data_IF_153328334836
#
_entry.id   IF_153328334836
#
_cell.length_a   1.000
_cell.length_b   1.000
_cell.length_c   1.000
_cell.angle_alpha   90.00
_cell.angle_beta   90.00
_cell.angle_gamma   90.00
#
_symmetry.space_group_name_H-M   'P 1'
#
loop_
_entity.id
_entity.type
_entity.pdbx_description
1 polymer ?
#
# COMPACT_ATOMS: atom_id res chain seq x y z
N UNK A 1 7.21 -43.95 -49.87
CA UNK A 1 6.50 -43.58 -48.97
C UNK A 1 6.19 -42.01 -49.31
N UNK A 2 5.11 -41.22 -49.21
CA UNK A 2 4.96 -39.39 -49.78
C UNK A 2 5.27 -39.04 -48.27
N UNK A 3 5.97 -37.92 -47.72
CA UNK A 3 6.19 -37.36 -46.58
C UNK A 3 6.03 -36.04 -47.37
N UNK A 4 4.92 -35.08 -47.19
CA UNK A 4 4.32 -33.76 -47.68
C UNK A 4 4.25 -33.97 -49.40
N UNK A 5 3.94 -34.65 -49.75
CA UNK A 5 3.60 -34.39 -51.04
C UNK A 5 5.13 -34.61 -52.42
N UNK A 6 6.19 -35.13 -51.78
CA UNK A 6 7.73 -35.54 -52.33
C UNK A 6 8.04 -36.57 -52.64
N UNK A 7 7.84 -36.96 -53.64
CA UNK A 7 8.14 -38.25 -54.24
C UNK A 7 9.50 -38.95 -53.61
N UNK A 8 9.73 -39.60 -52.78
CA UNK A 8 10.91 -40.45 -52.12
C UNK A 8 11.60 -41.53 -53.08
N UNK A 9 12.95 -41.38 -53.31
CA UNK A 9 13.43 -42.14 -54.50
C UNK A 9 14.74 -42.74 -53.56
N UNK A 10 14.58 -44.03 -54.31
CA UNK A 10 15.74 -44.88 -53.55
C UNK A 10 17.06 -44.41 -53.38
N UNK A 11 18.08 -44.12 -52.21
CA UNK A 11 19.68 -43.65 -52.29
C UNK A 11 19.39 -42.32 -52.45
N UNK A 12 18.07 -41.59 -52.49
CA UNK A 12 18.80 -39.93 -52.46
C UNK A 12 18.06 -39.35 -51.24
N UNK A 13 18.84 -38.98 -50.65
CA UNK A 13 18.64 -37.84 -49.87
C UNK A 13 17.83 -36.82 -50.28
N UNK A 14 16.48 -36.30 -49.59
CA UNK A 14 15.75 -35.48 -49.87
C UNK A 14 15.47 -34.68 -48.45
N UNK A 15 16.16 -33.30 -48.57
CA UNK A 15 15.94 -31.88 -47.23
C UNK A 15 14.47 -31.86 -47.11
N UNK A 16 13.74 -31.97 -46.20
CA UNK A 16 12.21 -31.00 -46.19
C UNK A 16 12.24 -30.24 -45.36
N UNK A 17 11.86 -28.76 -45.93
CA UNK A 17 11.94 -28.08 -45.03
C UNK A 17 10.63 -27.59 -44.14
N UNK A 18 10.48 -28.08 -42.77
CA UNK A 18 9.09 -28.08 -42.17
C UNK A 18 9.18 -26.83 -41.57
N UNK A 19 7.96 -25.81 -42.18
CA UNK A 19 7.98 -24.62 -41.26
C UNK A 19 6.54 -25.02 -40.70
N UNK A 20 7.33 -24.48 -39.47
CA UNK A 20 6.37 -24.72 -38.25
C UNK A 20 5.80 -23.06 -37.47
N UNK A 21 4.21 -23.01 -37.90
CA UNK A 21 3.99 -21.64 -37.52
C UNK A 21 3.35 -21.63 -36.31
N UNK A 22 3.74 -20.84 -35.74
CA UNK A 22 3.57 -21.05 -33.89
C UNK A 22 1.60 -20.11 -34.25
N UNK A 23 0.49 -20.68 -33.47
CA UNK A 23 -0.78 -20.24 -33.51
C UNK A 23 -0.65 -19.35 -32.69
N UNK A 24 -1.04 -18.51 -32.09
CA UNK A 24 -1.46 -17.54 -30.81
C UNK A 24 -2.65 -18.43 -30.59
N UNK A 25 -2.29 -18.20 -29.04
CA UNK A 25 -3.36 -18.98 -27.82
C UNK A 25 -4.39 -17.98 -28.01
N UNK A 26 -5.98 -18.50 -27.81
CA UNK A 26 -6.94 -17.65 -27.82
C UNK A 26 -7.41 -17.48 -26.48
N UNK A 27 -6.80 -15.64 -26.14
CA UNK A 27 -7.33 -15.45 -24.64
C UNK A 27 -8.85 -14.99 -24.42
N UNK A 28 -9.59 -15.70 -24.87
CA UNK A 28 -11.04 -14.81 -25.20
C UNK A 28 -11.69 -15.72 -23.46
N UNK A 29 -12.02 -15.15 -22.94
CA UNK A 29 -12.79 -16.00 -21.49
C UNK A 29 -12.77 -14.56 -20.43
N UNK A 30 -13.19 -15.57 -19.31
CA UNK A 30 -13.10 -14.93 -18.26
C UNK A 30 -12.20 -15.67 -17.14
N UNK A 31 -11.46 -14.60 -16.67
CA UNK A 31 -9.87 -14.54 -15.51
C UNK A 31 -10.29 -14.11 -14.45
N UNK A 32 -9.96 -15.29 -13.24
CA UNK A 32 -9.87 -14.69 -12.17
C UNK A 32 -8.25 -13.88 -11.54
N UNK A 33 -8.12 -12.88 -11.76
CA UNK A 33 -7.11 -12.18 -11.18
C UNK A 33 -7.03 -11.50 -10.34
N UNK A 34 -5.47 -11.72 -9.61
CA UNK A 34 -4.93 -11.15 -8.73
C UNK A 34 -3.47 -10.24 -9.23
N UNK A 35 -4.18 -8.80 -8.50
CA UNK A 35 -2.69 -7.78 -8.67
C UNK A 35 -2.43 -7.52 -7.76
N UNK A 36 -1.21 -7.00 -6.52
CA UNK A 36 -0.57 -6.09 -6.32
C UNK A 36 0.52 -5.10 -6.86
N UNK A 37 -0.29 -4.03 -6.17
CA UNK A 37 0.20 -2.76 -6.82
C UNK A 37 1.44 -2.25 -5.42
N UNK A 38 2.25 -1.28 -5.84
CA UNK A 38 2.86 -0.32 -4.49
C UNK A 38 2.75 1.36 -5.00
N UNK A 39 1.84 1.33 -3.92
CA UNK A 39 1.32 2.96 -3.55
C UNK A 39 2.56 3.85 -3.32
N UNK A 40 4.09 2.90 -2.42
CA UNK A 40 5.02 3.82 -1.88
C UNK A 40 5.35 5.27 -1.94
N UNK A 41 5.42 5.56 -3.45
CA UNK A 41 5.64 6.70 -4.30
C UNK A 41 4.24 7.89 -4.30
N UNK A 42 3.34 6.72 -4.70
CA UNK A 42 2.11 7.78 -5.05
C UNK A 42 1.32 8.27 -3.25
N UNK A 43 1.71 8.04 -2.16
CA UNK A 43 1.38 8.32 -0.74
C UNK A 43 2.37 9.98 -0.78
N UNK A 44 3.71 9.53 -0.89
CA UNK A 44 4.91 10.69 -0.99
C UNK A 44 4.54 11.62 -1.90
N UNK A 45 4.34 11.60 -3.07
CA UNK A 45 4.12 12.79 -3.74
C UNK A 45 2.27 13.45 -3.73
N UNK A 46 1.70 12.76 -2.76
CA UNK A 46 0.13 14.10 -2.98
C UNK A 46 0.55 15.34 -2.13
N UNK A 47 1.16 15.85 -1.95
CA UNK A 47 1.46 17.06 -1.39
C UNK A 47 1.55 16.91 0.13
N UNK A 48 0.84 18.10 1.00
CA UNK A 48 0.62 18.33 2.40
C UNK A 48 -0.09 16.91 2.65
N UNK A 49 -0.75 16.10 2.31
CA UNK A 49 -1.48 15.09 2.83
C UNK A 49 -0.22 14.26 2.70
N UNK A 50 0.22 14.12 1.65
CA UNK A 50 1.17 12.58 1.81
C UNK A 50 2.61 13.03 2.52
N UNK A 51 2.85 14.51 3.18
CA UNK A 51 3.79 14.68 4.35
C UNK A 51 3.28 14.79 5.51
N UNK A 52 1.99 14.45 5.99
CA UNK A 52 1.23 14.23 6.61
C UNK A 52 1.13 12.61 7.35
N UNK A 53 0.90 11.65 6.25
CA UNK A 53 0.89 10.06 6.41
C UNK A 53 2.57 10.31 6.30
N UNK A 54 3.31 10.57 5.56
CA UNK A 54 4.96 10.27 5.72
C UNK A 54 4.86 10.59 7.30
N UNK A 55 4.88 11.68 7.71
CA UNK A 55 5.18 11.82 8.93
C UNK A 55 4.83 11.28 10.25
N UNK A 56 3.08 10.70 10.28
CA UNK A 56 2.79 9.89 11.33
C UNK A 56 4.19 8.44 10.79
N UNK A 57 4.12 7.53 9.47
CA UNK A 57 4.79 6.72 9.26
C UNK A 57 6.19 6.76 9.68
N UNK A 58 7.14 8.15 9.60
CA UNK A 58 8.46 8.09 10.31
C UNK A 58 8.63 8.47 11.75
N UNK A 59 6.98 9.07 12.28
CA UNK A 59 7.12 8.96 14.09
C UNK A 59 6.74 7.55 14.54
N UNK A 60 6.68 6.58 14.02
CA UNK A 60 6.88 4.89 13.99
C UNK A 60 8.01 4.48 14.08
N UNK A 61 8.74 5.24 12.97
CA UNK A 61 10.45 4.92 12.90
C UNK A 61 11.09 5.54 14.26
N UNK A 62 10.78 7.14 14.14
CA UNK A 62 11.25 7.69 15.33
C UNK A 62 9.99 8.37 16.24
N UNK A 63 9.43 7.96 16.96
CA UNK A 63 8.38 8.62 17.78
C UNK A 63 9.23 9.63 18.49
N UNK A 64 10.05 9.50 18.86
CA UNK A 64 10.91 11.03 19.73
C UNK A 64 11.01 12.40 18.77
N UNK A 65 11.54 11.86 17.57
CA UNK A 65 11.33 12.65 16.74
C UNK A 65 10.34 13.53 16.17
N UNK A 66 9.43 12.52 16.07
CA UNK A 66 7.98 13.21 15.81
C UNK A 66 7.32 14.23 16.81
N UNK A 67 7.71 13.77 18.19
CA UNK A 67 6.70 14.73 19.33
C UNK A 67 7.56 15.66 19.11
N UNK A 68 9.01 15.40 19.42
CA UNK A 68 9.61 16.71 19.54
C UNK A 68 9.26 18.17 18.44
N UNK A 69 9.34 17.63 17.16
CA UNK A 69 9.14 18.56 16.45
C UNK A 69 7.51 19.23 16.24
N UNK A 70 6.57 17.85 16.62
CA UNK A 70 5.22 18.45 17.34
C UNK A 70 5.35 19.89 17.99
N UNK A 71 5.84 19.49 19.39
CA UNK A 71 6.15 20.21 20.36
C UNK A 71 7.00 21.47 20.03
N UNK A 72 7.79 21.33 19.12
CA UNK A 72 8.27 22.92 18.61
C UNK A 72 7.63 23.71 17.63
N UNK A 73 7.10 23.19 17.08
CA UNK A 73 5.95 23.61 16.05
C UNK A 73 5.13 24.26 16.72
N UNK A 74 4.33 24.05 17.63
CA UNK A 74 3.02 24.47 18.37
C UNK A 74 3.55 25.00 19.37
N UNK A 75 4.75 25.49 20.33
CA UNK A 75 5.54 26.37 20.68
C UNK A 75 5.61 27.23 19.67
N UNK A 76 6.29 27.25 18.84
CA UNK A 76 6.30 28.13 17.96
C UNK A 76 5.10 28.96 17.44
N UNK A 77 3.59 28.35 17.50
CA UNK A 77 2.58 29.10 17.27
C UNK A 77 1.50 29.90 18.52
N UNK A 78 1.66 29.08 19.55
CA UNK A 78 1.22 29.34 21.06
C UNK A 78 1.72 30.84 21.56
N UNK A 79 2.91 30.50 21.60
CA UNK A 79 3.86 31.37 22.44
C UNK A 79 5.55 32.09 21.41
N UNK A 80 4.68 33.27 20.68
CA UNK A 80 5.35 34.04 19.94
C UNK A 80 6.79 35.07 20.90
N UNK A 81 7.37 34.46 21.87
CA UNK A 81 7.90 34.66 22.52
C UNK A 81 9.59 33.92 22.50
N UNK A 82 10.25 34.72 23.17
CA UNK A 82 11.92 34.12 23.52
C UNK A 82 11.82 32.41 24.15
N UNK A 83 10.84 32.18 24.93
CA UNK A 83 11.80 30.27 25.63
C UNK A 83 11.56 29.95 24.67
N UNK A 84 10.72 29.77 23.21
CA UNK A 84 10.24 28.24 22.13
C UNK A 84 11.81 28.53 20.99
N UNK A 85 12.10 29.64 20.96
CA UNK A 85 13.49 29.81 20.10
C UNK A 85 14.18 29.80 20.64
N UNK A 86 14.23 30.02 22.00
CA UNK A 86 15.59 29.65 22.95
C UNK A 86 15.83 28.01 22.92
N UNK A 87 14.73 27.32 22.95
CA UNK A 87 14.68 26.20 23.45
C UNK A 87 15.34 25.78 21.81
N UNK A 88 15.36 25.36 21.16
CA UNK A 88 15.13 25.15 19.84
C UNK A 88 16.86 25.79 19.68
N UNK A 89 16.85 26.75 19.73
CA UNK A 89 18.84 26.95 19.40
C UNK A 89 19.54 26.33 20.60
N UNK A 90 19.25 26.65 21.84
CA UNK A 90 20.06 25.92 22.77
C UNK A 90 19.52 24.18 22.55
N UNK A 91 18.71 23.88 22.80
CA UNK A 91 18.83 22.08 22.15
C UNK A 91 19.63 22.20 20.78
N UNK A 92 19.59 22.61 20.21
CA UNK A 92 20.28 22.43 18.68
C UNK A 92 22.18 22.95 19.10
N UNK A 93 22.10 23.47 20.05
CA UNK A 93 23.69 23.90 20.61
C UNK A 93 24.59 23.53 21.51
N UNK A 94 23.39 22.65 22.29
CA UNK A 94 23.66 21.01 23.20
C UNK A 94 24.19 20.04 23.23
N UNK A 95 23.08 19.34 22.59
CA UNK A 95 22.62 18.22 21.76
C UNK A 95 21.34 18.01 22.62
N UNK A 96 21.26 18.89 23.76
CA UNK A 96 19.36 18.59 24.26
C UNK A 96 18.41 18.18 23.06
N UNK A 97 19.01 18.41 22.56
CA UNK A 97 17.55 17.97 21.21
C UNK A 97 17.89 16.51 20.89
N UNK A 98 18.66 15.64 20.81
CA UNK A 98 18.79 14.33 20.72
C UNK A 98 18.44 13.93 22.28
N UNK A 99 18.84 14.42 23.06
CA UNK A 99 18.67 14.06 24.48
C UNK A 99 16.94 14.06 24.79
N UNK A 100 16.64 14.65 24.47
CA UNK A 100 14.95 14.80 24.45
C UNK A 100 14.17 14.18 23.86
N UNK A 101 14.90 13.96 22.57
CA UNK A 101 14.27 12.94 21.30
C UNK A 101 14.25 11.42 21.71
N UNK A 102 15.74 11.17 22.18
CA UNK A 102 16.01 9.94 22.88
C UNK A 102 15.41 9.32 24.11
N UNK A 103 14.74 10.85 24.94
CA UNK A 103 14.40 10.02 25.96
C UNK A 103 12.95 9.96 25.60
N UNK A 104 12.27 11.26 24.88
CA UNK A 104 10.93 10.77 24.20
C UNK A 104 10.78 9.38 23.73
N UNK A 105 11.44 9.09 22.80
CA UNK A 105 11.30 7.24 22.28
C UNK A 105 11.65 6.56 23.32
N UNK A 106 12.77 6.23 24.19
CA UNK A 106 12.81 5.51 26.00
C UNK A 106 11.47 5.59 26.57
N UNK A 107 10.79 6.62 26.38
CA UNK A 107 9.65 6.54 27.18
C UNK A 107 8.25 5.58 26.20
N UNK A 108 8.54 6.00 25.12
CA UNK A 108 7.60 5.63 24.23
C UNK A 108 7.66 4.30 24.45
N UNK A 109 9.15 3.09 24.00
CA UNK A 109 9.76 2.33 23.95
C UNK A 109 9.88 1.51 25.09
N UNK A 110 9.97 1.95 25.94
CA UNK A 110 9.65 1.30 27.51
C UNK A 110 8.60 0.54 27.98
N UNK A 111 7.73 1.14 27.39
CA UNK A 111 6.19 0.21 27.69
C UNK A 111 5.92 -0.59 26.43
N UNK A 112 5.46 -1.78 26.86
CA UNK A 112 4.39 -2.95 26.07
C UNK A 112 3.87 -2.27 25.23
N UNK A 113 2.85 -1.44 25.19
CA UNK A 113 2.11 -0.45 24.69
C UNK A 113 2.74 0.42 23.67
N UNK A 114 3.34 0.74 24.03
CA UNK A 114 4.11 1.71 22.70
C UNK A 114 5.69 0.80 21.99
N UNK A 115 5.71 0.04 22.41
CA UNK A 115 6.42 -1.10 21.17
C UNK A 115 5.36 -1.98 20.76
N UNK A 116 4.18 -2.43 21.15
CA UNK A 116 3.27 -2.50 20.30
C UNK A 116 2.51 -1.39 19.36
N UNK A 117 2.52 -0.75 19.92
CA UNK A 117 1.90 0.64 18.59
C UNK A 117 3.40 0.96 17.37
N UNK A 118 4.19 1.15 17.92
CA UNK A 118 5.91 1.53 16.80
C UNK A 118 5.33 0.04 15.93
N UNK A 119 5.63 -1.39 16.22
CA UNK A 119 5.82 -2.32 15.36
C UNK A 119 4.26 -2.30 14.47
N UNK A 120 3.27 -1.92 15.06
CA UNK A 120 2.11 -2.15 14.34
C UNK A 120 1.80 -0.86 13.20
N UNK A 121 2.63 0.10 13.99
CA UNK A 121 2.66 1.68 12.62
C UNK A 121 3.82 1.35 11.78
N UNK A 122 4.87 -0.12 11.95
CA UNK A 122 5.70 0.10 10.62
C UNK A 122 5.62 -1.00 9.82
N UNK A 123 3.91 -1.88 10.70
CA UNK A 123 3.58 -3.21 9.55
C UNK A 123 2.55 -1.98 8.37
N UNK A 124 1.57 -1.03 9.28
CA UNK A 124 0.78 -0.48 8.69
C UNK A 124 1.31 0.52 7.29
N UNK A 125 2.90 1.02 7.25
CA UNK A 125 3.21 1.92 6.23
C UNK A 125 3.38 0.43 4.96
N UNK A 126 3.39 -0.96 5.16
CA UNK A 126 3.55 -2.06 4.05
C UNK A 126 2.17 -2.41 3.81
N UNK A 127 1.01 -2.36 4.69
CA UNK A 127 -0.49 -2.31 4.44
C UNK A 127 -1.00 -1.33 3.63
N UNK A 128 -0.80 0.12 3.96
CA UNK A 128 -0.82 1.21 2.96
C UNK A 128 -0.07 0.90 1.68
N UNK A 129 0.80 0.68 2.08
CA UNK A 129 1.91 0.73 0.19
C UNK A 129 1.43 -0.15 -0.47
N UNK A 130 1.22 -1.55 0.20
CA UNK A 130 1.31 -2.43 -0.91
C UNK A 130 -0.37 -3.26 -0.72
N UNK A 131 -1.38 -2.69 -2.01
CA UNK A 131 -3.02 -3.28 -2.08
C UNK A 131 -2.67 -4.49 -2.79
N UNK A 132 -3.49 -5.90 -2.56
CA UNK A 132 -3.71 -6.93 -3.42
C UNK A 132 -5.70 -6.45 -3.57
N UNK A 133 -5.63 -6.30 -5.37
CA UNK A 133 -6.81 -6.49 -5.65
C UNK A 133 -7.56 -7.31 -6.46
N UNK A 134 -7.93 -7.58 -6.01
CA UNK A 134 -8.99 -9.03 -6.68
C UNK A 134 -9.96 -8.42 -7.58
N UNK A 135 -9.65 -9.51 -9.09
CA UNK A 135 -10.91 -8.47 -10.01
C UNK A 135 -11.04 -9.59 -10.82
N UNK A 136 -12.01 -9.58 -11.74
CA UNK A 136 -12.41 -10.62 -12.45
C UNK A 136 -12.22 -9.56 -14.31
N UNK A 137 -11.47 -10.52 -15.11
CA UNK A 137 -10.92 -10.28 -16.39
C UNK A 137 -11.64 -10.80 -17.45
N UNK A 138 -12.53 -9.95 -18.02
CA UNK A 138 -13.59 -10.10 -19.36
C UNK A 138 -12.51 -10.09 -20.94
N UNK A 139 -12.46 -11.00 -21.54
CA UNK A 139 -11.04 -10.43 -22.91
C UNK A 139 -12.31 -11.29 -24.13
N UNK A 140 -11.93 -10.19 -24.80
CA UNK A 140 -12.91 -10.53 -26.07
C UNK A 140 -12.20 -10.61 -27.33
N UNK A 141 -12.51 -10.77 -28.91
CA UNK A 141 -11.76 -10.57 -29.65
C UNK A 141 -12.78 -10.30 -31.01
N UNK A 142 -13.09 -8.83 -31.07
CA UNK A 142 -13.80 -8.15 -32.34
C UNK A 142 -13.48 -8.86 -34.12
N UNK A 143 -12.41 -9.57 -34.04
CA UNK A 143 -11.86 -9.81 -35.40
C UNK A 143 -10.77 -10.75 -35.31
N UNK A 144 -9.85 -10.95 -36.17
CA UNK A 144 -8.46 -11.82 -36.67
C UNK A 144 -7.51 -10.89 -36.60
N UNK A 145 -7.62 -9.65 -35.79
CA UNK A 145 -6.54 -8.85 -36.22
C UNK A 145 -5.49 -8.87 -34.46
N UNK A 146 -5.28 -9.41 -33.88
CA UNK A 146 -4.91 -9.83 -32.39
C UNK A 146 -4.88 -8.50 -31.54
N UNK A 147 -5.88 -8.41 -32.03
CA UNK A 147 -6.53 -6.96 -30.31
C UNK A 147 -7.86 -7.83 -30.01
N UNK A 148 -7.02 -7.26 -28.41
CA UNK A 148 -8.47 -8.01 -27.40
C UNK A 148 -8.95 -6.53 -26.98
N UNK A 149 -10.07 -6.98 -26.65
CA UNK A 149 -10.74 -6.04 -25.74
C UNK A 149 -11.38 -6.49 -24.30
N UNK A 150 -10.64 -5.90 -23.56
CA UNK A 150 -10.72 -6.32 -21.83
C UNK A 150 -11.17 -5.70 -21.43
N UNK A 151 -12.74 -6.30 -20.47
CA UNK A 151 -12.77 -5.44 -19.02
C UNK A 151 -12.53 -5.93 -18.00
N UNK A 152 -12.15 -5.21 -17.28
CA UNK A 152 -11.68 -5.45 -15.97
C UNK A 152 -12.17 -4.95 -14.58
N UNK A 153 -12.83 -5.72 -13.99
CA UNK A 153 -13.90 -5.74 -12.94
C UNK A 153 -13.49 -5.74 -11.30
N UNK A 154 -13.44 -4.85 -11.12
CA UNK A 154 -12.28 -4.79 -9.26
C UNK A 154 -13.84 -5.67 -8.42
N UNK A 155 -13.57 -6.54 -7.80
CA UNK A 155 -14.42 -7.54 -6.80
C UNK A 155 -13.87 -7.70 -5.86
N UNK A 156 -12.76 -7.22 -5.51
CA UNK A 156 -12.13 -7.06 -3.63
C UNK A 156 -11.11 -6.78 -3.67
N UNK A 157 -10.69 -6.66 -2.64
CA UNK A 157 -9.25 -5.91 -1.68
C UNK A 157 -8.85 -6.80 -0.86
N UNK A 158 -7.49 -6.97 -0.89
CA UNK A 158 -7.07 -7.64 0.29
C UNK A 158 -5.36 -6.49 1.06
N UNK A 159 -5.13 -6.20 1.75
CA UNK A 159 -3.63 -6.10 2.91
C UNK A 159 -3.27 -6.83 3.90
N UNK A 160 -2.03 -6.29 3.59
CA UNK A 160 -0.98 -7.45 4.48
C UNK A 160 -0.69 -6.40 5.58
N UNK A 161 -1.60 -6.72 7.01
CA UNK A 161 -0.62 -6.74 7.81
C UNK A 161 0.13 -7.78 9.16
N UNK A 162 1.30 -7.71 9.09
CA UNK A 162 1.80 -8.70 9.56
C UNK A 162 2.04 -8.43 11.04
N UNK A 163 1.35 -7.49 11.82
CA UNK A 163 1.78 -7.47 12.60
C UNK A 163 1.56 -8.54 13.93
N UNK A 164 0.35 -9.48 13.89
CA UNK A 164 0.46 -10.36 14.44
C UNK A 164 1.32 -11.87 13.88
N UNK A 165 1.79 -11.73 12.99
CA UNK A 165 2.75 -13.01 12.33
C UNK A 165 3.59 -12.79 13.14
N UNK A 166 4.25 -14.39 13.38
CA UNK A 166 5.43 -14.31 13.90
C UNK A 166 6.88 -14.34 12.67
N UNK A 167 7.87 -13.89 13.65
CA UNK A 167 9.34 -13.91 12.80
C UNK A 167 9.13 -15.11 11.69
N UNK A 168 9.76 -14.98 10.28
CA UNK A 168 9.64 -15.89 9.77
C UNK A 168 8.70 -16.60 8.84
N UNK A 169 7.43 -15.80 9.63
CA UNK A 169 5.77 -16.61 9.09
C UNK A 169 6.00 -16.33 7.13
N UNK A 170 5.14 -16.75 6.26
CA UNK A 170 4.94 -17.11 5.06
C UNK A 170 4.30 -15.92 4.84
N UNK A 171 4.72 -15.54 3.22
CA UNK A 171 4.46 -14.47 2.89
C UNK A 171 3.27 -13.64 3.05
N UNK A 172 1.68 -14.63 2.71
CA UNK A 172 0.59 -14.75 3.49
C UNK A 172 0.17 -13.94 4.52
N UNK A 173 1.05 -14.80 5.45
CA UNK A 173 0.23 -14.01 6.75
C UNK A 173 -0.07 -12.53 7.10
N UNK A 174 -1.14 -12.32 7.80
CA UNK A 174 -1.50 -11.28 7.96
C UNK A 174 -2.13 -10.69 6.76
N UNK A 175 -2.97 -11.18 5.73
CA UNK A 175 -3.44 -10.97 4.56
C UNK A 175 -5.15 -10.65 5.20
N UNK A 176 -5.60 -9.76 5.01
CA UNK A 176 -6.77 -9.68 5.56
C UNK A 176 -7.69 -9.36 4.10
N UNK A 177 -8.84 -9.77 3.54
CA UNK A 177 -9.52 -9.15 2.82
C UNK A 177 -10.81 -8.92 2.83
N UNK A 178 -10.79 -7.22 2.48
CA UNK A 178 -12.04 -6.61 2.87
C UNK A 178 -13.47 -7.36 2.07
N UNK A 179 -14.20 -6.77 3.23
CA UNK A 179 -15.80 -7.45 2.79
C UNK A 179 -16.14 -6.79 1.56
N UNK A 180 -17.17 -7.49 0.79
CA UNK A 180 -17.90 -7.27 -0.24
C UNK A 180 -18.63 -5.70 -0.31
N UNK A 181 -19.23 -5.77 1.16
CA UNK A 181 -19.82 -4.71 1.37
C UNK A 181 -18.62 -3.22 1.66
N UNK A 182 -17.73 -3.18 2.33
CA UNK A 182 -16.25 -2.25 1.93
C UNK A 182 -16.44 -1.71 0.55
N UNK A 183 -16.02 -3.16 -0.21
CA UNK A 183 -15.72 -3.16 -1.57
C UNK A 183 -16.64 -1.94 -2.44
N UNK A 184 -17.85 -2.41 -2.05
CA UNK A 184 -19.02 -1.78 -2.92
C UNK A 184 -18.78 0.16 -2.40
N UNK A 185 -18.76 0.43 -0.75
CA UNK A 185 -18.92 1.53 -0.34
C UNK A 185 -17.94 2.60 -0.83
N UNK A 186 -16.68 1.67 -1.15
CA UNK A 186 -15.69 1.85 -1.84
C UNK A 186 -15.87 2.39 -3.65
N UNK A 187 -17.00 1.93 -3.85
CA UNK A 187 -17.47 2.65 -5.58
C UNK A 187 -16.06 2.21 -6.47
N UNK A 188 -15.53 0.52 -6.21
CA UNK A 188 -14.33 0.28 -7.17
C UNK A 188 -14.82 0.03 -8.35
N UNK A 189 -14.72 0.53 -9.61
CA UNK A 189 -14.72 0.67 -10.87
C UNK A 189 -14.33 -0.08 -11.80
N UNK A 190 -15.00 -0.81 -12.46
CA UNK A 190 -14.45 -1.64 -13.78
C UNK A 190 -13.23 -0.45 -14.69
N UNK A 191 -12.44 -0.82 -15.17
CA UNK A 191 -11.80 -0.21 -16.59
C UNK A 191 -12.00 -0.96 -17.67
N UNK A 192 -12.33 -0.59 -18.89
CA UNK A 192 -12.27 -1.07 -20.29
C UNK A 192 -10.88 -0.95 -21.01
N UNK A 193 -10.16 -1.95 -21.46
CA UNK A 193 -9.42 -1.82 -21.90
C UNK A 193 -9.01 -2.05 -23.28
N UNK A 194 -8.03 -1.88 -24.48
CA UNK A 194 -7.58 -2.90 -25.31
C UNK A 194 -6.20 -2.93 -25.03
N UNK A 195 -6.02 -3.88 -26.12
CA UNK A 195 -4.45 -4.98 -25.86
C UNK A 195 -4.13 -5.54 -27.35
N UNK A 196 -3.00 -5.88 -27.04
CA UNK A 196 -2.50 -6.86 -28.96
C UNK A 196 -2.02 -8.19 -28.25
N UNK A 197 -2.00 -9.07 -28.90
CA UNK A 197 -1.17 -10.36 -28.98
C UNK A 197 -0.13 -10.15 -29.43
N UNK A 198 1.36 -10.10 -28.94
CA UNK A 198 2.20 -10.23 -29.56
C UNK A 198 2.86 -11.61 -29.53
N UNK A 199 4.22 -12.05 -30.66
CA UNK A 199 3.97 -13.13 -30.66
C UNK A 199 3.30 -14.06 -30.77
N UNK A 200 2.80 -15.35 -29.74
CA UNK A 200 1.77 -16.35 -29.68
C UNK A 200 1.23 -16.33 -28.33
N UNK A 201 1.63 -15.67 -27.27
CA UNK A 201 1.43 -16.37 -25.63
C UNK A 201 1.78 -15.03 -25.11
N UNK A 202 2.27 -13.45 -25.55
CA UNK A 202 2.34 -12.57 -24.67
C UNK A 202 1.30 -11.71 -25.00
N UNK A 203 0.88 -10.89 -23.96
CA UNK A 203 -0.51 -9.93 -24.50
C UNK A 203 0.23 -8.84 -23.82
N UNK A 204 -0.03 -7.45 -24.61
CA UNK A 204 0.07 -6.41 -23.91
C UNK A 204 -1.36 -5.02 -24.47
N UNK A 205 -1.20 -4.98 -22.85
CA UNK A 205 -2.65 -4.17 -22.66
C UNK A 205 -2.24 -2.61 -22.58
N UNK A 206 -2.80 -1.75 -23.35
CA UNK A 206 -2.76 -0.13 -23.54
C UNK A 206 -3.30 0.14 -22.51
N UNK A 207 -2.69 1.44 -22.52
CA UNK A 207 -3.05 2.27 -21.28
C UNK A 207 -4.45 3.10 -21.13
N UNK A 208 -4.76 2.89 -19.99
CA UNK A 208 -6.70 3.12 -20.11
C UNK A 208 -6.63 3.84 -18.15
N UNK A 209 -7.66 4.43 -18.43
CA UNK A 209 -8.03 4.86 -16.56
C UNK A 209 -8.71 3.84 -16.33
N UNK A 210 -8.44 3.73 -14.84
CA UNK A 210 -9.21 3.30 -13.32
C UNK A 210 -9.65 3.94 -12.32
N UNK A 211 -10.91 4.42 -12.41
CA UNK A 211 -11.32 4.67 -10.82
C UNK A 211 -10.73 3.96 -10.10
N UNK A 212 -9.83 4.92 -9.13
CA UNK A 212 -10.19 3.99 -7.98
C UNK A 212 -9.86 5.24 -6.72
N UNK A 213 -11.11 5.45 -5.66
CA UNK A 213 -11.04 5.81 -4.59
C UNK A 213 -9.71 6.19 -3.68
N UNK A 214 -8.50 5.78 -3.69
CA UNK A 214 -7.84 5.68 -3.38
C UNK A 214 -7.82 6.53 -1.34
N UNK A 215 -8.10 7.38 -1.75
CA UNK A 215 -8.07 8.49 -0.34
C UNK A 215 -9.08 7.83 0.60
N UNK A 216 -10.32 7.38 0.11
CA UNK A 216 -11.41 6.56 0.63
C UNK A 216 -11.08 5.59 1.40
N UNK A 217 -10.64 4.37 0.10
CA UNK A 217 -9.76 3.09 0.52
C UNK A 217 -8.72 3.83 2.30
N UNK A 218 -7.49 4.34 1.92
CA UNK A 218 -6.63 4.39 3.18
C UNK A 218 -7.51 4.78 3.88
N UNK A 219 -8.32 6.00 4.32
CA UNK A 219 -9.07 6.00 5.55
C UNK A 219 -9.72 5.06 6.11
N UNK A 220 -10.34 4.85 5.03
CA UNK A 220 -11.24 3.23 5.87
C UNK A 220 -10.32 2.28 6.44
N UNK A 221 -9.18 1.59 5.66
CA UNK A 221 -8.34 1.07 6.26
C UNK A 221 -7.88 1.68 7.65
N UNK A 222 -7.30 2.85 7.98
CA UNK A 222 -6.50 3.38 8.90
C UNK A 222 -7.97 3.44 10.28
N UNK A 223 -9.14 3.58 9.63
CA UNK A 223 -10.01 4.08 10.55
C UNK A 223 -10.93 2.91 11.06
N UNK A 224 -11.41 2.12 10.28
CA UNK A 224 -12.16 0.93 10.66
C UNK A 224 -11.65 -0.54 11.00
N UNK A 225 -10.14 -0.51 10.43
CA UNK A 225 -9.52 -1.84 10.47
C UNK A 225 -8.40 -1.78 11.48
N UNK A 226 -7.21 -0.91 11.62
CA UNK A 226 -6.34 -0.69 12.02
C UNK A 226 -5.98 0.18 13.19
N UNK A 227 -6.86 0.87 13.23
CA UNK A 227 -7.21 1.81 14.64
C UNK A 227 -8.03 0.73 15.58
N UNK A 228 -8.86 0.07 15.42
CA UNK A 228 -9.78 -0.40 16.27
C UNK A 228 -9.21 -1.80 16.94
N UNK A 229 -8.46 -2.16 15.92
CA UNK A 229 -7.21 -3.72 16.11
C UNK A 229 -5.98 -3.27 17.30
N UNK A 230 -5.61 -1.91 16.93
CA UNK A 230 -4.64 -1.46 18.12
C UNK A 230 -5.17 -0.92 19.12
N UNK A 231 -6.16 -0.84 19.64
CA UNK A 231 -6.60 0.20 20.69
C UNK A 231 -7.45 -1.06 21.78
N UNK A 232 -7.66 -2.04 20.43
CA UNK A 232 -8.79 -3.20 21.57
C UNK A 232 -10.08 -2.83 21.14
N UNK A 233 -10.74 -2.29 19.85
CA UNK A 233 -12.04 -1.14 19.74
C UNK A 233 -12.56 0.14 20.86
N UNK A 234 -11.12 0.73 21.42
CA UNK A 234 -11.17 2.18 21.77
C UNK A 234 -11.17 2.91 20.97
N UNK A 235 -10.62 3.20 19.68
CA UNK A 235 -10.54 4.08 18.78
C UNK A 235 -11.11 3.84 17.74
N UNK A 236 -11.74 4.82 16.83
CA UNK A 236 -12.07 4.69 15.61
C UNK A 236 -11.84 5.54 14.68
N UNK A 237 -10.84 6.53 15.12
CA UNK A 237 -10.31 7.44 14.45
C UNK A 237 -9.09 7.97 15.30
N UNK A 238 -7.99 8.96 14.41
CA UNK A 238 -6.54 9.03 14.94
C UNK A 238 -6.50 9.70 16.45
N UNK A 239 -7.81 10.67 16.76
CA UNK A 239 -7.81 11.63 17.75
C UNK A 239 -8.07 10.82 18.87
N UNK A 240 -8.84 9.93 19.02
CA UNK A 240 -9.46 8.65 19.82
C UNK A 240 -8.10 7.78 19.65
N UNK A 241 -7.39 7.58 18.96
CA UNK A 241 -6.17 6.61 19.40
C UNK A 241 -4.50 6.97 19.69
N UNK A 242 -4.90 8.64 19.49
CA UNK A 242 -3.90 9.16 20.25
C UNK A 242 -3.91 9.27 21.47
N UNK A 243 -5.66 9.77 21.99
CA UNK A 243 -6.03 9.65 23.18
C UNK A 243 -5.81 8.30 24.13
N UNK A 244 -5.86 7.32 23.31
CA UNK A 244 -5.88 6.25 24.10
C UNK A 244 -4.39 5.47 24.21
N UNK A 245 -3.25 6.00 23.41
CA UNK A 245 -2.00 5.67 23.55
C UNK A 245 -1.08 6.84 24.55
N UNK A 246 -1.60 7.94 23.99
CA UNK A 246 -0.74 8.94 24.77
C UNK A 246 -2.05 9.21 26.35
N UNK A 247 -1.52 8.99 27.55
CA UNK A 247 -1.65 9.13 28.81
C UNK A 247 -0.88 10.70 28.90
N UNK A 248 -1.73 11.75 28.73
CA UNK A 248 -0.72 13.48 28.88
C UNK A 248 -1.00 13.21 30.35
N UNK A 249 -1.48 12.59 31.70
CA UNK A 249 -1.17 12.88 32.68
C UNK A 249 0.17 11.95 33.11
N UNK A 250 0.64 10.92 32.25
CA UNK A 250 1.97 10.29 33.21
C UNK A 250 2.90 11.42 32.12
N UNK A 251 2.97 11.85 30.62
CA UNK A 251 4.00 12.89 30.29
C UNK A 251 3.73 13.88 31.15
N UNK A 252 3.08 14.36 31.56
CA UNK A 252 2.82 15.68 32.09
C UNK A 252 3.39 15.93 33.96
N UNK A 253 3.39 14.56 34.63
CA UNK A 253 4.13 14.45 35.73
C UNK A 253 6.02 14.06 35.26
N UNK A 254 6.08 13.47 33.70
CA UNK A 254 7.61 13.18 33.66
C UNK A 254 8.21 14.14 33.17
N UNK A 255 7.30 15.27 32.56
CA UNK A 255 8.02 16.52 32.12
C UNK A 255 8.81 17.55 33.04
N UNK A 256 6.95 17.61 33.74
CA UNK A 256 7.55 18.51 35.19
C UNK A 256 8.05 18.35 35.84
N UNK A 257 8.84 16.94 36.04
CA UNK A 257 10.28 16.83 37.06
C UNK A 257 11.56 16.69 36.49
N UNK A 258 11.48 17.09 35.13
CA UNK A 258 12.91 17.58 34.52
C UNK A 258 13.21 19.13 34.53
N UNK A 259 14.23 19.29 34.84
CA UNK A 259 14.59 20.92 35.65
C UNK A 259 15.86 20.91 34.13
N UNK A 260 15.19 21.93 33.04
CA UNK A 260 16.10 22.21 32.14
C UNK A 260 16.29 23.83 32.32
N UNK A 261 17.85 23.59 32.77
CA UNK A 261 18.73 25.03 32.81
C UNK A 261 17.81 25.90 34.56
N UNK A 262 17.40 24.84 35.32
CA UNK A 262 16.77 25.23 36.58
C UNK A 262 15.53 26.09 36.27
N UNK A 263 14.85 25.78 34.92
CA UNK A 263 13.79 26.11 34.83
C UNK A 263 12.62 24.97 34.62
N UNK A 264 11.68 24.32 35.61
CA UNK A 264 11.01 23.10 35.30
C UNK A 264 9.76 24.12 34.99
N UNK A 265 9.10 22.78 33.98
CA UNK A 265 7.78 23.22 33.27
C UNK A 265 6.73 22.58 34.88
N UNK A 266 5.58 23.49 34.79
CA UNK A 266 4.64 22.87 35.64
C UNK A 266 3.57 21.73 35.03
N UNK A 267 3.25 21.04 36.00
CA UNK A 267 2.67 20.33 35.52
C UNK A 267 1.40 20.43 34.97
N UNK A 268 0.24 21.48 35.10
CA UNK A 268 -1.10 22.08 34.15
C UNK A 268 -0.14 22.59 32.85
N UNK A 269 1.16 23.17 32.78
CA UNK A 269 1.57 23.25 31.46
C UNK A 269 1.75 22.46 30.80
N UNK A 270 2.91 21.48 31.09
CA UNK A 270 2.84 19.99 30.58
C UNK A 270 1.88 19.56 30.12
N UNK A 271 0.55 19.49 30.65
CA UNK A 271 -0.47 18.66 30.31
C UNK A 271 -0.80 18.92 29.39
N UNK A 272 -1.42 20.43 30.03
CA UNK A 272 -1.72 21.64 28.48
C UNK A 272 -0.95 21.64 26.92
N UNK A 273 0.15 21.31 27.40
CA UNK A 273 0.47 21.05 26.03
C UNK A 273 0.67 20.06 25.13
N UNK A 274 0.54 18.46 25.61
CA UNK A 274 0.16 17.49 25.47
C UNK A 274 -1.19 17.12 25.04
N UNK A 275 -2.16 17.42 25.88
CA UNK A 275 -4.02 17.74 25.54
C UNK A 275 -3.69 18.42 23.98
N UNK A 276 -3.11 19.53 24.25
CA UNK A 276 -3.58 20.72 23.09
C UNK A 276 -2.33 20.23 21.41
N UNK A 277 -1.47 19.10 21.83
CA UNK A 277 -1.48 18.64 20.80
C UNK A 277 -1.92 17.41 20.21
N UNK A 278 -2.05 16.87 21.29
CA UNK A 278 -3.46 15.47 20.71
C UNK A 278 -4.34 16.19 20.17
N UNK A 279 -4.56 17.11 20.54
CA UNK A 279 -5.87 17.66 20.43
C UNK A 279 -5.78 18.23 18.51
N UNK A 280 -4.74 18.76 18.34
CA UNK A 280 -3.80 19.63 16.78
C UNK A 280 -4.44 18.54 15.81
N UNK A 281 -3.20 17.21 16.60
CA UNK A 281 -2.89 15.85 15.77
C UNK A 281 -4.48 15.48 15.02
N UNK A 282 -5.39 15.30 16.12
CA UNK A 282 -6.38 14.47 16.18
C UNK A 282 -7.96 15.48 14.91
N UNK A 283 -7.53 16.73 15.37
CA UNK A 283 -8.48 17.74 14.76
C UNK A 283 -8.14 17.96 12.98
N UNK A 284 -9.09 18.60 13.13
CA UNK A 284 -9.23 19.25 11.20
C UNK A 284 -8.11 20.62 11.46
N UNK A 285 -7.07 20.33 12.19
CA UNK A 285 -5.75 21.17 11.63
C UNK A 285 -4.86 20.21 11.49
N UNK A 286 -4.74 19.24 11.59
CA UNK A 286 -3.94 17.97 11.43
C UNK A 286 -4.66 16.70 10.52
N UNK A 287 -4.03 15.37 11.32
CA UNK A 287 -4.76 14.25 10.64
C UNK A 287 -6.03 14.51 10.10
N UNK A 288 -7.21 14.96 10.74
CA UNK A 288 -8.22 14.59 10.19
C UNK A 288 -8.65 15.67 9.18
N UNK A 289 -8.26 16.24 9.06
CA UNK A 289 -8.11 17.65 8.15
C UNK A 289 -7.47 16.53 6.65
N UNK A 290 -6.28 15.76 6.90
CA UNK A 290 -5.40 15.11 5.66
C UNK A 290 -6.30 13.83 5.44
N UNK A 291 -6.32 13.23 6.06
CA UNK A 291 -7.81 12.57 5.89
C UNK A 291 -8.98 12.71 5.13
N UNK A 292 -9.52 13.53 5.26
CA UNK A 292 -10.89 14.38 4.54
C UNK A 292 -10.33 15.00 3.01
N UNK A 293 -9.31 15.59 3.36
CA UNK A 293 -8.58 15.69 2.25
C UNK A 293 -8.16 15.04 1.04
N UNK A 294 -8.38 13.45 1.71
CA UNK A 294 -7.76 12.83 0.98
C UNK A 294 -9.02 12.02 -0.19
N UNK A 295 -10.06 11.89 0.61
CA UNK A 295 -11.12 11.44 0.60
C UNK A 295 -11.74 12.60 -0.62
N UNK A 296 -11.48 13.65 -0.37
CA UNK A 296 -12.18 14.34 -1.34
C UNK A 296 -11.63 14.63 -3.07
N UNK A 297 -10.63 13.68 -3.05
CA UNK A 297 -9.44 13.85 -4.65
C UNK A 297 -10.16 12.20 -4.97
N UNK A 298 -10.50 12.95 -6.24
CA UNK A 298 -10.88 11.26 -6.84
C UNK A 298 -9.52 11.11 -7.58
N UNK A 299 -8.90 10.01 -7.12
CA UNK A 299 -7.63 9.38 -7.88
C UNK A 299 -8.41 8.87 -9.04
N UNK A 300 -7.45 9.14 -10.47
CA UNK A 300 -7.62 8.70 -11.73
C UNK A 300 -6.02 7.62 -11.39
N UNK A 301 -6.09 6.33 -11.90
CA UNK A 301 -5.30 5.66 -12.14
C UNK A 301 -4.94 5.48 -13.83
N UNK A 302 -3.87 5.86 -13.87
CA UNK A 302 -3.75 5.19 -15.77
C UNK A 302 -2.44 4.40 -15.72
N UNK A 303 -3.15 2.90 -16.26
CA UNK A 303 -2.54 1.64 -15.93
C UNK A 303 -2.59 1.37 -17.60
N UNK A 304 -0.83 0.80 -17.46
CA UNK A 304 -0.76 -0.39 -19.08
C UNK A 304 0.07 -1.49 -18.34
N UNK A 305 -0.17 -2.48 -19.20
CA UNK A 305 0.48 -4.07 -18.78
C UNK A 305 0.73 -4.79 -19.71
N UNK A 306 1.44 -6.31 -19.12
CA UNK A 306 1.48 -7.14 -19.84
C UNK A 306 1.77 -8.38 -19.08
N UNK A 307 1.69 -9.67 -19.75
CA UNK A 307 1.25 -10.98 -19.48
C UNK A 307 1.51 -11.81 -20.27
N UNK A 308 1.81 -13.11 -19.63
CA UNK A 308 1.94 -13.88 -20.78
C UNK A 308 1.11 -15.12 -20.27
N UNK A 309 0.60 -15.82 -21.00
CA UNK A 309 -0.31 -16.96 -21.23
C UNK A 309 -0.08 -18.24 -21.69
N UNK A 310 -0.42 -19.38 -20.74
CA UNK A 310 -0.15 -20.30 -20.47
C UNK A 310 -1.22 -20.91 -21.08
N UNK A 311 -0.88 -22.45 -21.38
CA UNK A 311 -2.05 -23.57 -21.87
C UNK A 311 -1.77 -24.74 -21.39
N UNK A 312 -2.62 -25.23 -20.91
CA UNK A 312 -2.16 -26.99 -20.10
C UNK A 312 -2.92 -27.90 -20.53
N UNK A 313 -4.00 -27.35 -21.44
CA UNK A 313 -4.97 -28.92 -21.62
C UNK A 313 -4.81 -29.35 -23.41
N UNK A 314 -4.45 -28.50 -24.57
CA UNK A 314 -4.46 -28.61 -25.74
C UNK A 314 -5.53 -28.36 -26.07
N UNK A 315 -6.12 -27.27 -25.65
CA UNK A 315 -7.09 -26.98 -26.52
C UNK A 315 -6.88 -25.41 -27.16
N UNK A 316 -5.36 -25.25 -26.88
CA UNK A 316 -5.65 -23.71 -27.53
C UNK A 316 -6.03 -22.82 -26.75
N UNK A 317 -6.95 -22.62 -26.06
CA UNK A 317 -7.38 -21.40 -24.64
C UNK A 317 -6.09 -21.38 -24.05
N UNK A 318 -6.12 -19.89 -23.39
CA UNK A 318 -5.67 -19.58 -22.28
C UNK A 318 -5.84 -19.88 -21.00
N UNK A 319 -5.52 -21.07 -20.38
CA UNK A 319 -5.97 -21.36 -19.14
C UNK A 319 -5.11 -20.54 -18.06
N UNK A 320 -3.89 -20.08 -17.89
CA UNK A 320 -3.41 -19.35 -16.90
C UNK A 320 -2.65 -18.13 -17.38
N UNK A 321 -2.87 -16.98 -16.28
CA UNK A 321 -2.48 -15.60 -16.89
C UNK A 321 -1.10 -15.33 -15.64
N UNK A 322 0.14 -15.73 -16.20
CA UNK A 322 1.57 -15.33 -15.44
C UNK A 322 2.71 -14.15 -16.15
N UNK A 323 3.49 -13.71 -14.99
CA UNK A 323 4.41 -12.96 -15.33
C UNK A 323 3.73 -11.80 -15.28
N UNK A 324 2.35 -11.64 -14.80
CA UNK A 324 1.84 -9.69 -15.21
C UNK A 324 2.76 -9.19 -14.71
N UNK A 325 2.52 -7.64 -15.26
CA UNK A 325 2.97 -7.01 -15.11
C UNK A 325 2.15 -5.25 -15.18
N UNK A 326 2.15 -4.76 -14.19
CA UNK A 326 0.99 -3.09 -14.38
C UNK A 326 2.17 -2.19 -14.43
N UNK A 327 2.10 -1.06 -15.57
CA UNK A 327 3.08 0.19 -14.98
C UNK A 327 1.68 1.28 -15.14
N UNK A 328 2.15 2.23 -14.74
CA UNK A 328 1.05 3.33 -14.56
C UNK A 328 1.22 4.71 -13.90
N UNK A 329 0.28 5.50 -13.74
CA UNK A 329 0.26 6.64 -13.01
C UNK A 329 -0.89 6.70 -11.99
N UNK A 330 -1.02 7.40 -10.95
CA UNK A 330 -1.99 8.12 -10.46
C UNK A 330 -1.76 9.02 -10.27
N UNK A 331 -2.96 9.91 -10.88
CA UNK A 331 -3.05 11.15 -10.12
C UNK A 331 -4.00 11.35 -9.32
N UNK A 332 -3.62 12.35 -8.33
CA UNK A 332 -3.70 12.88 -6.59
C UNK A 332 -3.88 14.17 -6.80
N UNK A 333 -4.71 15.12 -6.81
CA UNK A 333 -5.07 16.37 -6.52
C UNK A 333 -3.76 16.94 -7.51
N UNK A 334 -3.60 16.46 -9.07
CA UNK A 334 -2.62 17.38 -9.86
C UNK A 334 -1.42 17.30 -9.70
N UNK A 335 -1.17 16.10 -8.63
CA UNK A 335 0.46 15.37 -8.49
C UNK A 335 0.28 14.32 -9.00
N UNK A 336 0.88 13.85 -9.96
CA UNK A 336 1.45 12.38 -10.91
C UNK A 336 2.65 11.89 -10.03
N UNK A 337 2.06 10.54 -10.07
CA UNK A 337 3.32 9.33 -9.44
C UNK A 337 3.42 8.37 -10.02
N UNK A 338 4.23 7.45 -10.05
CA UNK A 338 4.54 5.80 -10.82
C UNK A 338 3.46 5.35 -9.48
N UNK A 339 2.60 4.13 -10.14
CA UNK A 339 2.34 2.60 -9.80
C UNK A 339 3.14 2.03 -10.55
N UNK A 340 3.52 0.30 -9.96
CA UNK A 340 3.90 -0.88 -10.35
C UNK A 340 3.27 -1.60 -9.92
N UNK A 341 2.95 -2.64 -10.42
CA UNK A 341 2.04 -3.49 -9.97
C UNK A 341 2.67 -5.14 -10.68
N UNK A 342 2.26 -6.19 -10.08
CA UNK A 342 2.82 -7.77 -10.91
C UNK A 342 0.82 -8.24 -10.21
N UNK A 343 0.91 -9.16 -11.35
CA UNK A 343 0.07 -9.62 -11.33
C UNK A 343 -0.15 -10.78 -12.26
N UNK A 344 -1.28 -12.30 -11.70
CA UNK A 344 -1.68 -13.23 -12.27
C UNK A 344 -3.04 -13.72 -11.99
N UNK A 345 -3.30 -14.54 -12.87
CA UNK A 345 -5.01 -14.78 -12.76
C UNK A 345 -4.95 -16.11 -13.56
N UNK A 346 -5.97 -16.82 -13.30
CA UNK A 346 -6.28 -18.26 -14.22
C UNK A 346 -7.97 -17.93 -14.62
N UNK A 347 -8.53 -18.82 -15.48
CA UNK A 347 -9.75 -19.00 -16.30
C UNK A 347 -10.58 -19.36 -15.12
N UNK A 348 -11.74 -18.92 -15.28
CA UNK A 348 -12.52 -19.48 -14.96
C UNK A 348 -13.85 -20.16 -15.61
N UNK A 349 -13.34 -21.56 -15.43
CA UNK A 349 -14.14 -22.71 -16.27
C UNK A 349 -15.74 -23.02 -15.32
N UNK A 350 -16.52 -22.84 -16.41
CA UNK A 350 -17.94 -23.32 -15.52
C UNK A 350 -17.91 -24.71 -14.92
N UNK A 351 -16.89 -25.51 -14.70
CA UNK A 351 -17.01 -26.81 -14.58
C UNK A 351 -16.48 -26.86 -12.89
N UNK A 352 -14.94 -26.35 -12.84
CA UNK A 352 -14.29 -26.70 -11.48
C UNK A 352 -14.45 -25.63 -10.54
N UNK A 353 -14.68 -24.56 -11.00
CA UNK A 353 -14.83 -23.15 -9.84
C UNK A 353 -13.84 -22.60 -9.34
N UNK A 354 -12.79 -23.68 -9.20
CA UNK A 354 -11.48 -23.39 -8.66
C UNK A 354 -10.22 -22.94 -9.51
N UNK A 355 -10.11 -21.37 -8.57
CA UNK A 355 -8.80 -21.03 -9.46
C UNK A 355 -7.39 -20.72 -8.10
N UNK A 356 -6.61 -21.81 -8.60
CA UNK A 356 -5.62 -21.74 -8.08
C UNK A 356 -4.65 -20.38 -8.74
N UNK A 357 -4.06 -19.41 -8.24
CA UNK A 357 -3.79 -18.18 -8.71
C UNK A 357 -1.94 -18.54 -8.57
N UNK A 358 -1.22 -18.38 -10.32
CA UNK A 358 -0.28 -18.66 -10.31
C UNK A 358 0.38 -18.08 -9.47
N UNK A 359 1.69 -18.26 -8.66
CA UNK A 359 2.45 -17.47 -7.51
C UNK A 359 2.91 -16.32 -8.20
N UNK A 360 2.51 -15.42 -7.05
CA UNK A 360 3.31 -13.91 -7.96
C UNK A 360 4.61 -13.76 -7.06
N UNK A 361 5.68 -13.62 -7.87
CA UNK A 361 6.99 -13.20 -7.36
C UNK A 361 6.72 -11.52 -6.42
N UNK A 362 6.07 -11.58 -5.12
CA UNK A 362 6.14 -9.79 -4.40
C UNK A 362 7.19 -10.06 -3.58
N UNK A 363 8.03 -10.57 -3.63
CA UNK A 363 9.06 -10.64 -2.35
C UNK A 363 10.09 -9.22 -1.98
N UNK A 364 10.03 -8.16 -3.18
CA UNK A 364 10.51 -6.82 -3.80
C UNK A 364 9.03 -6.11 -3.24
N UNK A 365 8.24 -6.01 -3.39
CA UNK A 365 7.13 -5.50 -2.72
C UNK A 365 6.85 -5.49 -0.95
N UNK A 366 6.90 -6.66 -0.50
CA UNK A 366 6.78 -7.08 1.18
C UNK A 366 8.54 -6.91 0.92
N UNK A 367 9.07 -5.21 1.34
CA UNK A 367 10.28 -4.90 1.65
C UNK A 367 10.18 -5.59 3.11
N UNK A 368 12.00 -5.56 3.43
CA UNK A 368 11.89 -5.81 5.25
C UNK A 368 11.29 -4.94 5.96
N UNK A 369 10.39 -4.79 6.30
CA UNK A 369 9.92 -4.14 7.50
C UNK A 369 10.43 -4.33 9.23
N UNK A 370 11.45 -4.39 8.95
CA UNK A 370 12.13 -5.05 10.31
C UNK A 370 12.29 -3.63 10.87
N UNK A 371 11.42 -2.89 12.10
CA UNK A 371 11.34 -1.66 12.67
C UNK A 371 12.55 -2.50 13.92
N UNK A 372 13.91 -2.21 14.24
CA UNK A 372 15.05 -2.35 14.75
C UNK A 372 14.55 -1.84 16.12
N UNK A 373 13.55 -0.49 16.34
CA UNK A 373 13.73 0.36 17.57
C UNK A 373 13.37 -0.51 19.39
N UNK A 374 12.47 -1.79 18.81
CA UNK A 374 11.60 -2.63 20.10
C UNK A 374 12.28 -3.69 19.99
N UNK A 375 13.70 -4.26 20.50
CA UNK A 375 14.17 -5.52 21.30
C UNK A 375 13.23 -6.16 21.73
N UNK A 376 12.77 -7.51 22.03
CA UNK A 376 11.96 -7.96 22.81
C UNK A 376 12.57 -8.50 24.19
#
# INVERSE_FOLDING_TARGET
ACVDGEETRDGVVTEVDLIFQLIPLNPVGTYRVRSYFDFGDAIASTGAVGEWIMMIFDGFDDPGAMLYNIIIDLCGQFAPGLLCQGIDAVAGLTGLKKDLQDAITNLVTSSDTGCKIIRAGCDLRGAVRTLEVLSTVYMSKLGADFRIYGTTNFTGLAFYWRYSCPAGAPADCGRTELSYDAVLDLQLVAGDWEGTVTSYDHLVIGSHGVDLRYGKLITFLINDVLLPALTNDQAHNFQEALEYWFNCESFANWLSGISILGASLSYDSSYSVCSGAINILGTGLGFGTALLSLQEFSSVMNLSGEVDFVELDGDFGVDELVNGKWAGTLNFGGSVSSILGVWSGCRIDEVSGTCEYPPVNNTAMFGSNACSTCAP
#
